data_IF_234053141508
#
_entry.id   IF_234053141508
#
_cell.length_a   1.000
_cell.length_b   1.000
_cell.length_c   1.000
_cell.angle_alpha   90.00
_cell.angle_beta   90.00
_cell.angle_gamma   90.00
#
_symmetry.space_group_name_H-M   'P 1'
#
loop_
_entity.id
_entity.type
_entity.pdbx_description
1 polymer ?
#
# COMPACT_ATOMS: atom_id res chain seq x y z
N UNK A 1 -11.86 -8.86 30.88
CA UNK A 1 -11.51 -8.12 29.35
C UNK A 1 -10.92 -8.55 29.10
N UNK A 2 -10.07 -9.90 28.16
CA UNK A 2 -8.71 -10.17 28.07
C UNK A 2 -8.10 -9.02 27.25
N UNK A 3 -6.92 -8.66 27.91
CA UNK A 3 -6.83 -6.91 27.06
C UNK A 3 -5.53 -7.53 26.11
N UNK A 4 -5.51 -7.17 25.11
CA UNK A 4 -5.04 -7.86 23.83
C UNK A 4 -3.70 -6.44 23.67
N UNK A 5 -2.49 -7.22 23.70
CA UNK A 5 -1.31 -6.42 23.75
C UNK A 5 -0.61 -6.55 22.70
N UNK A 6 -0.10 -5.92 22.08
CA UNK A 6 1.21 -5.92 20.87
C UNK A 6 2.56 -7.12 21.66
N UNK A 7 3.06 -7.62 20.76
CA UNK A 7 4.47 -8.47 21.78
C UNK A 7 5.15 -7.11 22.29
N UNK A 8 5.49 -6.16 21.58
CA UNK A 8 6.57 -4.87 21.92
C UNK A 8 5.88 -4.13 22.77
N UNK A 9 4.65 -4.15 23.52
CA UNK A 9 3.55 -3.11 24.63
C UNK A 9 4.13 -4.18 26.03
N UNK A 10 4.66 -3.80 26.98
CA UNK A 10 4.20 -3.90 28.14
C UNK A 10 3.41 -4.55 28.93
N UNK A 11 2.52 -5.52 29.59
CA UNK A 11 1.22 -5.90 29.80
C UNK A 11 1.30 -5.04 30.89
N UNK A 12 1.92 -5.14 31.91
CA UNK A 12 1.68 -3.72 33.11
C UNK A 12 1.33 -2.16 32.96
N UNK A 13 1.99 -1.63 31.44
CA UNK A 13 1.78 -0.46 30.93
C UNK A 13 -0.12 -0.15 30.80
N UNK A 14 -0.60 -1.56 30.00
CA UNK A 14 -1.79 -1.50 29.53
C UNK A 14 -2.55 -1.50 30.50
N UNK A 15 -2.37 -2.42 31.96
CA UNK A 15 -2.74 -2.44 33.18
C UNK A 15 -2.88 -0.92 34.05
N UNK A 16 -1.97 -0.86 33.82
CA UNK A 16 -1.50 0.76 34.33
C UNK A 16 -3.13 2.00 34.03
N UNK A 17 -2.60 1.52 32.66
CA UNK A 17 -3.60 2.93 31.82
C UNK A 17 -4.94 2.50 32.09
N UNK A 18 -5.20 0.87 32.12
CA UNK A 18 -6.82 0.60 32.61
C UNK A 18 -7.03 1.29 33.90
N UNK A 19 -6.47 0.66 34.97
CA UNK A 19 -6.61 1.45 36.41
C UNK A 19 -6.76 2.52 36.57
N UNK A 20 -5.94 3.38 35.60
CA UNK A 20 -6.16 5.07 35.89
C UNK A 20 -6.91 5.00 35.42
N UNK A 21 -7.91 5.10 33.93
CA UNK A 21 -9.11 5.06 33.16
C UNK A 21 -10.58 4.78 33.95
N UNK A 22 -10.21 3.41 35.10
CA UNK A 22 -11.67 3.07 35.54
C UNK A 22 -11.13 4.06 37.25
N UNK A 23 -10.46 4.75 37.45
CA UNK A 23 -10.44 6.01 38.65
C UNK A 23 -11.03 6.96 38.40
N UNK A 24 -11.41 7.12 36.95
CA UNK A 24 -11.57 8.57 36.37
C UNK A 24 -11.31 9.95 36.94
N UNK A 25 -9.73 9.74 37.19
CA UNK A 25 -8.79 11.17 37.33
C UNK A 25 -8.25 11.05 35.80
N UNK A 26 -8.28 11.95 35.20
CA UNK A 26 -8.37 12.12 33.59
C UNK A 26 -6.99 12.66 33.48
N UNK A 27 -6.74 13.95 34.23
CA UNK A 27 -5.34 14.56 34.18
C UNK A 27 -4.41 14.12 35.10
N UNK A 28 -4.70 12.54 35.79
CA UNK A 28 -3.35 11.87 36.28
C UNK A 28 -2.83 11.10 34.73
N UNK A 29 -4.47 10.46 34.24
CA UNK A 29 -4.16 9.94 32.96
C UNK A 29 -3.64 10.50 32.12
N UNK A 30 -4.11 11.77 31.84
CA UNK A 30 -3.46 12.40 30.43
C UNK A 30 -1.86 12.63 30.68
N UNK A 31 -1.49 12.88 31.52
CA UNK A 31 -0.23 13.16 31.94
C UNK A 31 0.60 11.98 32.30
N UNK A 32 0.24 10.61 32.36
CA UNK A 32 0.82 9.15 32.39
C UNK A 32 1.22 8.99 30.92
N UNK A 33 0.25 9.51 30.00
CA UNK A 33 0.20 9.17 28.88
C UNK A 33 1.08 10.16 27.71
N UNK A 34 1.06 11.34 28.45
CA UNK A 34 2.01 12.43 27.28
C UNK A 34 3.66 12.21 27.83
N UNK A 35 3.84 11.90 29.50
CA UNK A 35 4.95 11.77 29.47
C UNK A 35 5.18 10.45 29.90
N UNK A 36 5.70 9.39 29.31
CA UNK A 36 5.72 8.11 29.58
C UNK A 36 6.85 7.86 30.84
N UNK A 37 7.13 7.50 31.59
CA UNK A 37 8.55 7.18 32.52
C UNK A 37 9.72 5.95 32.10
N UNK A 38 9.49 6.22 30.87
CA UNK A 38 10.66 5.38 29.98
C UNK A 38 9.97 4.28 28.85
N UNK A 39 8.44 4.86 28.95
CA UNK A 39 7.88 4.04 27.53
C UNK A 39 7.78 4.71 26.42
N UNK A 40 8.46 3.85 25.13
CA UNK A 40 8.53 4.84 24.11
C UNK A 40 7.34 4.58 23.23
N UNK A 41 6.82 3.89 23.21
CA UNK A 41 4.91 4.10 22.65
C UNK A 41 3.78 3.55 23.12
N UNK A 42 2.82 4.03 23.05
CA UNK A 42 1.59 3.27 23.82
C UNK A 42 1.52 2.38 23.59
N UNK A 43 1.31 1.56 22.03
CA UNK A 43 0.76 -0.11 22.10
C UNK A 43 -0.20 0.41 21.46
N UNK A 44 -1.20 -0.98 21.11
CA UNK A 44 -2.26 -1.40 20.74
C UNK A 44 -3.18 -1.32 21.75
N UNK A 45 -3.03 -1.87 23.08
CA UNK A 45 -3.53 -2.35 23.94
C UNK A 45 -3.88 -0.73 24.71
N UNK A 46 -2.51 0.00 24.67
CA UNK A 46 -3.37 1.50 25.63
C UNK A 46 -3.98 2.01 24.70
N UNK A 47 -4.21 1.96 23.16
CA UNK A 47 -5.23 2.90 22.20
C UNK A 47 -6.54 2.04 22.23
N UNK A 48 -6.67 0.78 22.48
CA UNK A 48 -7.91 0.21 22.75
C UNK A 48 -8.39 0.56 24.23
N UNK A 49 -7.75 0.85 24.98
CA UNK A 49 -8.50 1.11 26.22
C UNK A 49 -8.78 2.69 26.15
N UNK A 50 -8.00 3.14 25.86
CA UNK A 50 -8.54 5.02 25.43
C UNK A 50 -9.75 5.12 24.50
N UNK A 51 -9.97 4.09 23.24
CA UNK A 51 -11.39 4.17 22.25
C UNK A 51 -12.45 3.66 22.97
N UNK A 52 -11.95 2.93 23.85
CA UNK A 52 -13.28 2.15 24.77
C UNK A 52 -13.48 2.66 26.24
N UNK A 53 -12.74 4.31 26.28
CA UNK A 53 -13.61 5.31 27.72
C UNK A 53 -15.18 5.88 27.16
N UNK A 54 -16.14 5.90 27.96
CA UNK A 54 -16.98 6.78 27.81
C UNK A 54 -16.77 8.19 26.90
N UNK A 55 -17.48 8.42 26.17
CA UNK A 55 -17.42 9.91 25.66
C UNK A 55 -17.10 10.74 25.82
N UNK A 56 -17.55 11.15 27.18
CA UNK A 56 -17.69 12.40 27.78
C UNK A 56 -16.10 11.96 28.55
N UNK A 57 -15.45 11.24 28.98
CA UNK A 57 -14.11 10.83 28.97
C UNK A 57 -12.98 11.29 27.82
N UNK A 58 -13.58 10.83 27.12
CA UNK A 58 -12.65 11.14 25.77
C UNK A 58 -12.47 12.16 25.50
N UNK A 59 -13.81 12.85 25.12
CA UNK A 59 -13.92 14.77 24.66
C UNK A 59 -13.21 15.50 26.20
N UNK A 60 -13.25 14.98 27.59
CA UNK A 60 -12.31 15.78 28.56
C UNK A 60 -10.57 15.14 28.16
N UNK A 61 -10.26 13.92 28.16
CA UNK A 61 -9.42 13.95 27.79
C UNK A 61 -8.08 14.53 25.90
N UNK A 62 -9.28 14.80 24.82
CA UNK A 62 -9.40 15.36 23.96
C UNK A 62 -8.18 16.71 24.05
N UNK A 63 -9.62 17.76 25.35
CA UNK A 63 -9.56 18.96 25.62
C UNK A 63 -7.79 19.17 26.38
N UNK A 64 -7.34 18.00 27.39
CA UNK A 64 -6.60 17.92 28.13
C UNK A 64 -4.94 18.07 26.53
N UNK A 65 -5.35 17.00 25.87
CA UNK A 65 -4.05 17.00 24.82
C UNK A 65 -3.62 18.43 24.14
N UNK A 66 -5.12 19.27 23.70
CA UNK A 66 -4.90 19.92 22.98
C UNK A 66 -4.29 20.84 24.22
N UNK A 67 -4.73 21.41 25.37
CA UNK A 67 -4.06 22.34 26.00
C UNK A 67 -2.59 22.01 26.63
N UNK A 68 -2.28 20.74 26.92
CA UNK A 68 -0.27 20.63 26.92
C UNK A 68 -0.05 20.82 25.35
N UNK A 69 -0.51 20.43 24.76
CA UNK A 69 -0.08 20.86 22.67
C UNK A 69 0.86 22.24 22.47
N UNK A 70 -0.52 22.74 23.05
CA UNK A 70 -0.32 24.44 23.23
C UNK A 70 0.85 24.73 23.98
N UNK A 71 1.09 24.43 25.34
CA UNK A 71 1.76 24.98 26.20
C UNK A 71 3.52 24.77 25.61
N UNK A 72 3.73 23.86 24.60
CA UNK A 72 5.00 23.82 24.43
C UNK A 72 6.05 23.45 25.43
N UNK A 73 5.66 23.09 26.67
CA UNK A 73 6.71 22.42 27.46
C UNK A 73 7.02 21.21 27.02
N UNK A 74 6.52 19.91 26.46
CA UNK A 74 7.24 19.13 26.02
C UNK A 74 7.93 18.75 24.89
N UNK A 75 8.32 19.92 23.81
CA UNK A 75 9.11 19.66 22.67
C UNK A 75 8.04 19.26 21.53
N UNK A 76 8.80 19.02 20.52
CA UNK A 76 8.54 18.21 19.35
C UNK A 76 7.89 16.67 19.13
N UNK A 77 8.27 16.23 19.92
CA UNK A 77 8.00 14.21 20.23
C UNK A 77 6.99 14.40 21.21
N UNK A 78 6.75 15.24 22.52
CA UNK A 78 5.85 15.24 23.18
C UNK A 78 4.40 15.80 22.49
N UNK A 79 4.42 16.91 21.44
CA UNK A 79 3.02 17.54 21.00
C UNK A 79 2.96 16.38 19.64
N UNK A 80 4.00 15.67 18.98
CA UNK A 80 3.33 14.65 17.62
C UNK A 80 2.87 13.29 18.87
N UNK A 81 3.09 12.94 20.03
CA UNK A 81 2.37 12.07 20.61
C UNK A 81 1.32 12.44 20.88
N UNK A 82 1.16 13.84 21.85
CA UNK A 82 -0.13 14.20 21.97
C UNK A 82 -1.30 14.16 20.50
N UNK A 83 -1.04 13.96 19.43
CA UNK A 83 -1.58 13.83 18.33
C UNK A 83 -1.90 12.67 18.06
N UNK A 84 -1.37 12.33 18.55
CA UNK A 84 -1.47 10.30 18.10
C UNK A 84 -2.40 10.24 19.59
N UNK A 85 -2.87 10.50 20.90
CA UNK A 85 -2.86 9.94 21.73
C UNK A 85 -4.55 11.02 21.43
N UNK A 86 -4.70 12.27 20.97
CA UNK A 86 -5.75 12.94 20.55
C UNK A 86 -6.79 12.14 19.34
N UNK A 87 -5.90 11.13 18.32
CA UNK A 87 -7.17 10.46 17.00
C UNK A 87 -7.01 9.70 17.97
N UNK A 88 -6.66 9.07 19.01
CA UNK A 88 -6.99 7.75 19.65
C UNK A 88 -8.63 7.33 20.36
N UNK A 89 -8.43 9.24 21.17
CA UNK A 89 -9.70 9.16 21.75
C UNK A 89 -10.76 9.97 20.98
N UNK A 90 -10.62 10.79 19.29
CA UNK A 90 -11.31 11.80 18.82
C UNK A 90 -12.23 11.15 18.17
N UNK A 91 -12.75 9.41 18.04
CA UNK A 91 -13.72 9.08 17.21
C UNK A 91 -15.13 9.48 17.19
N UNK A 92 -15.98 10.19 16.62
CA UNK A 92 -17.39 10.69 16.27
C UNK A 92 -17.43 12.17 16.99
N UNK A 93 -16.28 12.90 17.16
CA UNK A 93 -16.44 14.29 17.47
C UNK A 93 -15.02 15.28 17.07
N UNK A 94 -13.84 14.59 15.94
CA UNK A 94 -13.34 15.09 15.80
C UNK A 94 -13.32 16.44 15.19
N UNK A 95 -12.39 17.38 15.11
CA UNK A 95 -12.30 18.82 14.54
C UNK A 95 -11.50 18.95 13.63
N UNK A 96 -11.95 19.23 12.29
CA UNK A 96 -10.94 19.70 11.47
C UNK A 96 -9.72 20.07 11.42
N UNK A 97 -9.32 21.09 12.30
CA UNK A 97 -8.07 21.29 12.71
C UNK A 97 -7.05 20.14 12.99
N UNK A 98 -7.73 19.30 13.83
CA UNK A 98 -7.53 17.89 14.37
C UNK A 98 -6.87 16.93 12.57
N UNK A 99 -7.91 17.08 11.88
CA UNK A 99 -7.35 16.14 10.74
C UNK A 99 -6.43 16.57 9.82
N UNK A 100 -6.83 18.15 9.98
CA UNK A 100 -5.48 18.81 9.47
C UNK A 100 -4.25 18.10 9.77
N UNK A 101 -3.69 17.98 10.90
CA UNK A 101 -2.59 18.12 11.88
C UNK A 101 -2.26 16.52 11.79
N UNK A 102 -3.45 15.65 11.48
CA UNK A 102 -3.12 14.12 11.82
C UNK A 102 -2.56 13.47 9.90
N UNK A 103 -3.26 14.52 9.19
CA UNK A 103 -3.14 14.51 7.47
C UNK A 103 -1.17 14.68 7.55
N UNK A 104 -0.50 16.08 8.19
CA UNK A 104 0.55 16.54 7.91
C UNK A 104 1.00 15.60 8.55
N UNK A 105 1.04 14.94 9.61
CA UNK A 105 1.73 14.29 10.56
C UNK A 105 2.58 13.04 9.75
N UNK A 106 0.85 12.44 8.63
CA UNK A 106 0.94 11.11 7.90
C UNK A 106 1.80 11.30 6.46
N UNK A 107 1.53 12.38 6.21
CA UNK A 107 2.39 12.74 5.12
C UNK A 107 3.64 13.24 5.48
N UNK A 108 4.12 14.05 6.68
CA UNK A 108 5.74 13.41 6.87
C UNK A 108 6.24 12.33 6.96
N UNK A 109 5.47 11.76 7.30
CA UNK A 109 6.07 10.03 7.76
C UNK A 109 6.14 9.23 6.44
N UNK A 110 5.21 9.48 5.59
CA UNK A 110 5.30 8.51 3.84
C UNK A 110 6.41 9.49 3.15
N UNK A 111 6.84 10.85 3.29
CA UNK A 111 7.91 11.20 2.75
C UNK A 111 9.34 10.55 3.51
N UNK A 112 9.26 10.38 4.25
CA UNK A 112 10.84 10.10 5.40
C UNK A 112 10.92 8.31 5.44
N UNK A 113 9.52 8.11 5.26
CA UNK A 113 9.82 6.43 5.06
C UNK A 113 9.14 5.43 3.99
N UNK A 114 9.39 4.74 3.57
CA UNK A 114 9.02 3.55 2.57
C UNK A 114 8.12 2.82 3.57
N UNK A 115 8.23 2.19 4.24
CA UNK A 115 7.33 1.59 4.89
C UNK A 115 7.85 2.03 6.32
N UNK A 116 6.53 1.58 7.21
CA UNK A 116 6.64 1.69 9.11
C UNK A 116 6.38 0.25 9.85
N UNK A 117 7.34 -0.25 10.75
CA UNK A 117 7.45 -1.61 10.99
C UNK A 117 6.72 -1.66 12.58
N UNK A 118 6.73 -0.76 13.12
CA UNK A 118 6.05 -0.72 14.65
C UNK A 118 5.36 0.20 15.03
N UNK A 119 5.04 1.05 14.10
CA UNK A 119 4.99 2.55 14.64
C UNK A 119 3.15 3.33 14.80
N UNK A 120 2.43 2.76 15.83
CA UNK A 120 0.77 2.55 15.97
C UNK A 120 0.34 3.87 15.71
N UNK A 121 0.93 5.05 15.86
CA UNK A 121 0.70 6.70 15.38
C UNK A 121 0.38 6.33 14.01
N UNK A 122 0.35 5.86 12.95
CA UNK A 122 0.53 5.91 11.66
C UNK A 122 -1.07 5.00 11.54
N UNK A 123 -1.31 4.13 12.08
CA UNK A 123 -2.69 3.11 12.08
C UNK A 123 -3.92 3.71 12.56
N UNK A 124 -3.12 4.48 13.83
CA UNK A 124 -3.90 5.28 14.78
C UNK A 124 -4.38 6.52 14.34
N UNK A 125 -3.35 7.62 13.56
CA UNK A 125 -4.35 8.50 12.93
C UNK A 125 -4.79 8.34 11.70
N UNK A 126 -4.54 7.43 10.64
CA UNK A 126 -5.58 6.86 9.70
C UNK A 126 -6.84 6.58 10.22
N UNK A 127 -6.93 6.14 11.06
CA UNK A 127 -8.26 5.48 11.49
C UNK A 127 -9.14 6.49 12.25
N UNK A 128 -8.64 7.18 12.38
CA UNK A 128 -9.16 8.55 12.86
C UNK A 128 -9.43 10.00 12.04
N UNK A 129 -8.70 9.85 10.94
CA UNK A 129 -9.22 10.62 9.39
C UNK A 129 -10.45 9.79 8.86
N UNK A 130 -10.35 8.49 8.87
CA UNK A 130 -11.58 7.69 8.32
C UNK A 130 -12.55 7.84 9.03
N UNK A 131 -12.85 7.79 10.24
CA UNK A 131 -13.85 8.05 11.22
C UNK A 131 -14.68 9.28 10.89
N UNK A 132 -13.23 10.06 10.79
CA UNK A 132 -14.18 11.69 10.32
C UNK A 132 -14.10 12.16 8.70
N UNK A 133 -14.50 10.83 8.32
CA UNK A 133 -14.78 10.49 7.22
C UNK A 133 -14.13 10.91 6.13
N UNK A 134 -12.70 11.57 6.55
CA UNK A 134 -11.37 11.90 5.64
C UNK A 134 -10.94 11.11 4.54
N UNK A 135 -10.78 11.52 3.49
CA UNK A 135 -9.50 10.12 2.64
C UNK A 135 -8.39 10.57 3.23
N UNK A 136 -7.79 9.85 2.92
CA UNK A 136 -5.91 9.45 3.14
C UNK A 136 -5.49 10.12 1.92
N UNK A 137 -4.58 10.49 1.79
CA UNK A 137 -3.78 11.22 0.71
C UNK A 137 -2.75 9.64 0.25
N UNK A 138 -2.69 9.82 -0.83
CA UNK A 138 -2.19 8.74 -1.74
C UNK A 138 -0.91 8.18 -1.73
N UNK A 139 0.00 8.90 -0.67
CA UNK A 139 1.48 8.02 -0.37
C UNK A 139 1.38 7.62 1.51
N UNK A 140 -0.19 8.31 1.81
CA UNK A 140 -0.08 7.59 3.04
C UNK A 140 -0.58 6.03 2.72
N UNK A 141 -1.53 6.05 1.86
CA UNK A 141 -2.04 4.78 1.62
C UNK A 141 -0.84 3.52 1.11
N UNK A 142 0.07 4.22 0.09
CA UNK A 142 1.25 3.48 -0.35
C UNK A 142 2.04 2.93 1.10
N UNK A 143 2.51 3.81 1.89
CA UNK A 143 3.19 3.48 2.98
C UNK A 143 2.16 2.67 3.86
N UNK A 144 1.10 2.62 4.04
CA UNK A 144 -0.03 1.69 4.70
C UNK A 144 -0.24 0.41 4.17
N UNK A 145 0.03 0.27 2.86
CA UNK A 145 0.20 -0.99 2.01
C UNK A 145 1.31 -1.79 2.78
N UNK A 146 2.55 -0.70 2.20
CA UNK A 146 4.36 -1.23 2.22
C UNK A 146 4.07 -2.18 3.62
N UNK A 147 3.78 -1.01 4.69
CA UNK A 147 3.89 -1.40 5.93
C UNK A 147 3.18 -2.78 6.34
N UNK A 148 2.09 -3.19 5.60
CA UNK A 148 0.62 -4.47 5.77
C UNK A 148 1.83 -5.95 5.07
N UNK A 149 2.35 -5.52 4.17
CA UNK A 149 3.12 -6.01 3.34
C UNK A 149 4.56 -6.99 4.45
N UNK A 150 5.17 -6.15 5.13
CA UNK A 150 5.82 -6.58 6.37
C UNK A 150 5.78 -7.46 7.22
N UNK A 151 4.32 -7.85 7.81
CA UNK A 151 4.07 -8.95 8.44
C UNK A 151 3.62 -8.34 9.74
N UNK A 152 2.97 -6.92 9.59
CA UNK A 152 2.51 -6.57 11.48
C UNK A 152 1.00 -6.89 11.20
N UNK A 153 0.46 -7.30 12.93
CA UNK A 153 -0.70 -7.48 12.81
C UNK A 153 -1.49 -7.63 12.02
N UNK A 154 -2.86 -8.21 11.93
CA UNK A 154 -3.63 -7.93 10.93
C UNK A 154 -4.79 -6.91 11.53
N UNK A 155 -5.11 -7.76 12.95
CA UNK A 155 -5.95 -6.57 13.79
C UNK A 155 -5.72 -5.35 13.80
N UNK A 156 -4.50 -4.85 13.88
CA UNK A 156 -4.07 -3.30 13.52
C UNK A 156 -5.09 -3.23 12.46
N UNK A 157 -4.56 -3.37 11.71
CA UNK A 157 -4.53 -2.84 10.33
C UNK A 157 -5.65 -3.27 9.32
N UNK A 158 -6.60 -4.21 9.56
CA UNK A 158 -7.78 -4.61 8.96
C UNK A 158 -8.68 -3.34 8.69
N UNK A 159 -9.03 -2.81 10.47
CA UNK A 159 -10.05 -1.56 9.94
C UNK A 159 -9.69 -0.91 9.44
N UNK A 160 -8.68 -0.21 8.93
CA UNK A 160 -7.66 0.90 8.38
C UNK A 160 -7.31 0.49 7.20
N UNK A 161 -7.01 -0.86 6.65
CA UNK A 161 -7.09 -1.57 4.87
C UNK A 161 -8.37 -1.79 4.63
N UNK A 162 -9.29 -2.35 5.00
CA UNK A 162 -10.37 -2.44 4.70
C UNK A 162 -11.53 -1.41 4.02
N UNK A 163 -10.85 -0.03 4.85
CA UNK A 163 -11.50 1.23 4.29
C UNK A 163 -10.83 1.97 3.29
N UNK A 164 -9.19 1.66 2.80
CA UNK A 164 -8.72 2.23 1.58
C UNK A 164 -9.43 2.58 0.63
N UNK A 165 -10.36 2.85 -0.30
CA UNK A 165 -11.15 3.21 -1.82
C UNK A 165 -10.06 3.61 -2.58
N UNK A 166 -9.15 4.30 -2.63
CA UNK A 166 -7.84 4.87 -3.47
C UNK A 166 -6.92 5.63 -3.09
N UNK A 167 -5.43 5.79 -3.74
CA UNK A 167 -5.65 5.38 -4.99
C UNK A 167 -5.71 3.70 -5.51
N UNK A 168 -5.96 3.35 -6.65
CA UNK A 168 -5.78 1.77 -6.78
C UNK A 168 -4.25 1.24 -7.00
N UNK A 169 -3.36 1.97 -7.52
CA UNK A 169 -1.82 1.83 -7.47
C UNK A 169 -1.27 2.57 -6.24
N UNK A 170 -0.61 2.37 -5.76
CA UNK A 170 0.57 3.22 -4.85
C UNK A 170 1.54 3.98 -6.13
N UNK A 171 1.04 5.40 -5.23
CA UNK A 171 2.05 6.37 -6.04
C UNK A 171 3.51 6.54 -6.02
N UNK A 172 4.24 6.57 -6.73
CA UNK A 172 5.53 6.51 -6.75
C UNK A 172 6.22 6.12 -7.73
N UNK A 173 5.71 4.95 -8.52
CA UNK A 173 6.79 4.46 -9.43
C UNK A 173 6.17 4.83 -10.34
N UNK A 174 6.87 5.33 -11.70
CA UNK A 174 7.06 6.37 -12.54
C UNK A 174 5.59 5.83 -14.03
N UNK A 175 5.48 4.58 -14.08
CA UNK A 175 4.75 4.00 -14.79
C UNK A 175 3.29 3.64 -13.47
N UNK A 176 2.99 3.86 -12.73
CA UNK A 176 2.00 4.04 -11.88
C UNK A 176 1.29 5.28 -11.59
N UNK A 177 2.21 6.19 -11.48
CA UNK A 177 2.29 7.69 -11.73
C UNK A 177 1.10 7.65 -13.21
N UNK A 178 1.82 7.25 -13.89
CA UNK A 178 1.58 7.67 -15.18
C UNK A 178 -0.24 7.08 -15.05
N UNK A 179 -0.31 5.92 -14.52
CA UNK A 179 -1.40 5.08 -14.84
C UNK A 179 -2.64 6.10 -14.29
N UNK A 180 -2.08 6.07 -12.90
CA UNK A 180 -2.97 7.05 -12.06
C UNK A 180 -3.76 8.51 -12.31
N UNK A 181 -2.79 9.02 -12.92
CA UNK A 181 -3.24 10.37 -14.23
C UNK A 181 -3.98 10.21 -14.75
N UNK A 182 -4.20 9.15 -15.94
CA UNK A 182 -4.60 8.56 -16.92
C UNK A 182 -5.77 8.18 -16.85
N UNK A 183 -5.95 7.24 -15.70
CA UNK A 183 -7.24 6.74 -15.28
C UNK A 183 -8.85 7.26 -14.96
N UNK A 184 -8.48 8.44 -14.62
CA UNK A 184 -9.79 9.43 -14.55
C UNK A 184 -10.36 10.03 -15.73
N UNK A 185 -9.45 9.77 -17.01
CA UNK A 185 -9.91 9.90 -18.03
C UNK A 185 -10.63 9.09 -19.31
N UNK A 186 -9.93 7.85 -18.35
CA UNK A 186 -10.03 6.41 -19.28
C UNK A 186 -11.51 6.23 -19.11
N UNK A 187 -11.92 6.28 -17.73
CA UNK A 187 -13.49 5.67 -16.79
C UNK A 187 -13.13 4.60 -16.38
N UNK A 188 -14.48 4.43 -16.15
CA UNK A 188 -14.66 3.25 -14.89
C UNK A 188 -14.04 1.78 -15.46
N UNK A 189 -14.54 1.23 -16.93
CA UNK A 189 -13.94 0.06 -16.80
C UNK A 189 -12.41 0.12 -17.24
N UNK A 190 -11.52 0.80 -17.35
CA UNK A 190 -9.93 0.78 -17.24
C UNK A 190 -9.86 1.13 -15.46
N UNK A 191 -10.35 1.45 -14.97
CA UNK A 191 -10.59 1.29 -13.24
C UNK A 191 -10.74 -0.43 -12.93
N UNK A 192 -11.54 -0.75 -13.58
CA UNK A 192 -11.76 -2.38 -13.14
C UNK A 192 -10.68 -3.41 -13.92
N UNK A 193 -10.24 -2.74 -15.24
CA UNK A 193 -9.40 -3.39 -15.88
C UNK A 193 -8.12 -3.12 -14.75
N UNK A 194 -7.61 -2.63 -14.26
CA UNK A 194 -6.66 -2.21 -13.48
C UNK A 194 -6.47 -2.89 -11.88
N UNK A 195 -7.87 -3.02 -11.39
CA UNK A 195 -7.98 -3.28 -9.82
C UNK A 195 -7.96 -5.26 -10.47
N UNK A 196 -8.67 -5.59 -11.66
CA UNK A 196 -8.68 -7.02 -11.98
C UNK A 196 -6.58 -7.42 -12.05
N UNK A 197 -6.37 -6.33 -12.81
CA UNK A 197 -4.90 -6.71 -12.80
C UNK A 197 -3.78 -6.77 -11.29
N UNK A 198 -4.35 -5.73 -10.37
CA UNK A 198 -3.69 -6.01 -8.96
C UNK A 198 -3.82 -7.57 -8.54
N UNK A 199 -4.80 -8.54 -8.46
CA UNK A 199 -5.58 -9.87 -8.32
C UNK A 199 -4.39 -10.44 -9.60
N UNK A 200 -3.54 -10.42 -9.99
CA UNK A 200 -2.89 -11.69 -11.03
C UNK A 200 -1.89 -12.74 -10.09
N UNK A 201 -1.85 -14.05 -10.40
CA UNK A 201 -0.99 -14.40 -9.70
C UNK A 201 0.32 -14.59 -10.68
N UNK A 202 1.30 -14.46 -9.45
CA UNK A 202 3.12 -14.17 -9.83
C UNK A 202 3.36 -15.60 -10.91
N UNK A 203 2.89 -16.43 -10.82
CA UNK A 203 2.95 -17.10 -11.69
C UNK A 203 2.17 -17.25 -12.86
N UNK A 204 1.11 -18.86 -13.14
CA UNK A 204 0.60 -18.66 -14.72
C UNK A 204 -0.70 -18.53 -14.14
N UNK A 205 -1.96 -17.99 -14.83
CA UNK A 205 -2.89 -17.09 -14.57
C UNK A 205 -3.81 -18.34 -14.48
N UNK A 206 -4.84 -18.42 -14.00
CA UNK A 206 -6.40 -19.30 -13.91
C UNK A 206 -6.74 -19.16 -15.02
N UNK A 207 -7.51 -20.06 -15.81
CA UNK A 207 -8.62 -19.79 -16.97
C UNK A 207 -9.93 -19.10 -16.27
N UNK A 208 -9.93 -18.84 -14.86
CA UNK A 208 -11.27 -18.12 -14.05
C UNK A 208 -10.48 -16.40 -14.37
N UNK A 209 -9.39 -16.41 -13.86
CA UNK A 209 -8.81 -14.95 -14.31
C UNK A 209 -8.51 -14.87 -15.40
N UNK A 210 -8.64 -15.05 -16.53
CA UNK A 210 -8.35 -14.98 -18.04
C UNK A 210 -9.52 -14.52 -18.44
N UNK A 211 -10.83 -15.70 -18.12
CA UNK A 211 -11.84 -14.98 -18.51
C UNK A 211 -12.30 -13.84 -18.03
N UNK A 212 -12.27 -13.68 -16.61
CA UNK A 212 -12.34 -12.29 -16.12
C UNK A 212 -11.93 -10.96 -17.16
N UNK A 213 -10.86 -11.41 -16.95
CA UNK A 213 -9.79 -10.03 -17.85
C UNK A 213 -10.68 -9.84 -19.86
N UNK A 214 -10.73 -10.71 -19.95
CA UNK A 214 -11.12 -11.04 -21.25
C UNK A 214 -12.85 -9.89 -21.36
N UNK A 215 -13.52 -10.17 -20.12
CA UNK A 215 -15.07 -10.17 -20.07
C UNK A 215 -14.36 -8.27 -19.79
N UNK A 216 -13.49 -7.83 -19.01
CA UNK A 216 -13.19 -6.90 -18.58
C UNK A 216 -12.70 -6.01 -19.78
N UNK A 217 -12.17 -6.49 -20.56
CA UNK A 217 -12.20 -5.97 -22.38
C UNK A 217 -12.74 -5.97 -23.34
N UNK A 218 -13.86 -6.49 -23.44
CA UNK A 218 -14.99 -7.01 -23.92
C UNK A 218 -15.60 -5.50 -24.26
N UNK A 219 -15.90 -4.17 -23.08
CA UNK A 219 -16.44 -3.44 -23.54
C UNK A 219 -15.41 -2.22 -24.01
N UNK A 220 -14.37 -2.74 -23.99
CA UNK A 220 -12.87 -1.47 -24.34
C UNK A 220 -12.76 -2.53 -26.28
N UNK A 221 -11.99 -0.99 -27.03
CA UNK A 221 -11.56 -1.68 -28.09
C UNK A 221 -10.24 -2.74 -27.73
N UNK A 222 -9.45 -3.68 -28.73
CA UNK A 222 -8.51 -3.96 -28.69
C UNK A 222 -7.26 -3.52 -28.51
N UNK A 223 -7.83 -2.71 -29.52
CA UNK A 223 -6.32 -1.74 -30.11
C UNK A 223 -6.21 -0.93 -29.00
N UNK A 224 -7.63 -0.01 -28.67
CA UNK A 224 -6.99 0.92 -27.83
C UNK A 224 -6.14 0.01 -26.41
N UNK A 225 -6.81 -0.82 -25.91
CA UNK A 225 -6.34 -1.59 -24.92
C UNK A 225 -4.97 -1.99 -25.32
N UNK A 226 -4.51 -2.45 -26.05
CA UNK A 226 -2.83 -2.01 -26.70
C UNK A 226 -2.23 -1.17 -26.73
N UNK A 227 -3.06 0.24 -27.09
CA UNK A 227 -2.15 1.42 -27.38
C UNK A 227 -1.87 1.78 -25.99
N UNK A 228 -2.64 1.97 -24.72
CA UNK A 228 -2.82 2.57 -23.30
C UNK A 228 -1.89 1.65 -22.07
N UNK A 229 -1.92 0.51 -22.55
CA UNK A 229 -1.23 -0.65 -21.39
C UNK A 229 0.49 -0.63 -22.17
N UNK A 230 0.60 -0.67 -23.53
CA UNK A 230 1.74 -0.77 -23.75
C UNK A 230 2.65 0.47 -23.24
N UNK A 231 2.24 1.78 -23.64
CA UNK A 231 3.36 2.93 -22.88
C UNK A 231 3.61 2.74 -21.25
N UNK A 232 2.42 2.04 -20.49
CA UNK A 232 2.65 1.86 -19.33
C UNK A 232 3.74 0.65 -18.84
N UNK A 233 3.80 -0.47 -19.67
CA UNK A 233 4.30 -1.33 -19.56
C UNK A 233 5.93 -0.98 -20.63
N UNK A 234 5.90 -0.03 -20.95
CA UNK A 234 7.12 0.15 -21.45
C UNK A 234 8.16 1.24 -19.79
N UNK A 235 7.20 2.50 -19.61
CA UNK A 235 7.65 2.94 -18.30
C UNK A 235 8.02 2.01 -17.03
N UNK A 236 7.41 1.03 -17.03
CA UNK A 236 7.86 -0.29 -16.31
C UNK A 236 8.95 -0.60 -16.30
N UNK A 237 9.41 -0.95 -17.61
CA UNK A 237 10.64 -1.33 -17.90
C UNK A 237 11.68 -0.76 -17.92
N UNK A 238 12.00 0.35 -17.73
CA UNK A 238 12.84 1.34 -16.74
C UNK A 238 12.89 1.40 -15.44
N UNK A 239 12.65 0.75 -14.62
CA UNK A 239 12.24 0.44 -13.18
C UNK A 239 11.24 1.05 -12.51
N UNK A 240 11.53 0.56 -11.00
CA UNK A 240 10.57 1.31 -10.21
C UNK A 240 10.64 2.27 -9.61
N UNK A 241 9.90 3.07 -8.54
CA UNK A 241 10.38 3.91 -7.73
C UNK A 241 11.16 3.95 -6.55
N UNK A 242 11.48 2.74 -5.97
CA UNK A 242 12.38 2.55 -5.15
C UNK A 242 14.14 2.88 -5.49
N UNK A 243 14.71 2.79 -4.02
CA UNK A 243 16.22 3.10 -3.98
C UNK A 243 16.82 2.60 -5.09
N UNK A 244 16.65 1.18 -4.94
CA UNK A 244 17.55 0.34 -6.16
C UNK A 244 16.77 0.08 -7.60
N UNK A 245 15.86 1.19 -8.09
CA UNK A 245 14.89 1.25 -9.00
C UNK A 245 13.85 -0.59 -8.94
N UNK A 246 13.78 -0.88 -7.44
CA UNK A 246 12.44 -2.07 -7.15
C UNK A 246 11.09 -1.17 -7.86
N UNK A 247 10.09 -2.46 -7.61
CA UNK A 247 9.18 -2.00 -7.50
C UNK A 247 7.96 -2.13 -6.40
N UNK A 248 7.07 -0.99 -6.18
CA UNK A 248 6.65 -1.30 -5.09
C UNK A 248 5.57 -2.54 -4.72
N UNK A 249 5.74 -3.18 -3.85
CA UNK A 249 5.40 -4.78 -3.73
C UNK A 249 3.50 -5.03 -3.97
N UNK A 250 3.01 -3.67 -3.45
CA UNK A 250 1.79 -3.63 -3.70
C UNK A 250 1.24 -3.94 -5.26
N UNK A 251 2.13 -2.58 -5.88
CA UNK A 251 1.95 -2.62 -7.35
C UNK A 251 2.46 -3.47 -8.24
N UNK A 252 3.29 -3.95 -7.58
CA UNK A 252 3.81 -5.59 -8.63
C UNK A 252 2.90 -6.18 -8.93
N UNK A 253 2.08 -6.88 -8.53
CA UNK A 253 1.19 -7.66 -9.03
C UNK A 253 0.16 -7.12 -10.14
N UNK A 254 -0.50 -5.96 -10.23
CA UNK A 254 -0.66 -5.30 -11.44
C UNK A 254 0.33 -5.37 -12.52
N UNK A 255 1.50 -4.55 -12.54
CA UNK A 255 2.02 -5.21 -13.87
C UNK A 255 2.53 -6.46 -14.45
N UNK A 256 2.57 -7.57 -13.48
CA UNK A 256 2.37 -8.71 -13.59
C UNK A 256 0.97 -9.20 -14.76
N UNK A 257 -0.45 -9.16 -14.24
CA UNK A 257 -1.25 -8.73 -14.77
C UNK A 257 -1.59 -7.99 -15.94
N UNK A 258 -0.84 -6.91 -16.02
CA UNK A 258 -0.99 -5.91 -17.30
C UNK A 258 -0.34 -6.86 -18.65
N UNK A 259 0.92 -7.18 -18.05
CA UNK A 259 1.71 -8.33 -19.03
C UNK A 259 1.10 -9.82 -19.30
N UNK A 260 -0.17 -10.20 -18.58
CA UNK A 260 -0.35 -11.50 -19.29
C UNK A 260 -1.25 -10.66 -19.72
N UNK A 261 -2.28 -9.86 -19.80
CA UNK A 261 -3.23 -9.40 -20.53
C UNK A 261 -2.98 -9.05 -21.89
N UNK A 262 -1.48 -8.36 -22.39
CA UNK A 262 -1.30 -8.80 -23.36
C UNK A 262 -1.18 -9.61 -23.70
N UNK A 263 -0.66 -10.86 -23.59
CA UNK A 263 -0.94 -12.38 -24.37
C UNK A 263 -1.71 -12.99 -24.53
N UNK A 264 -3.18 -12.51 -24.10
CA UNK A 264 -4.80 -12.42 -24.41
C UNK A 264 -5.25 -11.77 -25.41
N UNK A 265 -4.72 -10.80 -25.88
CA UNK A 265 -5.40 -10.23 -26.61
C UNK A 265 -4.78 -10.75 -27.99
N UNK A 266 -5.06 -10.51 -29.40
CA UNK A 266 -4.74 -10.98 -30.80
C UNK A 266 -3.16 -10.52 -31.01
N UNK A 267 -2.31 -11.27 -31.13
CA UNK A 267 -0.63 -10.88 -31.20
C UNK A 267 -0.36 -9.40 -32.07
N UNK A 268 0.10 -9.11 -31.35
CA UNK A 268 0.67 -7.83 -32.19
C UNK A 268 2.13 -7.50 -31.89
N UNK A 269 2.23 -6.60 -33.13
CA UNK A 269 3.93 -6.78 -32.79
C UNK A 269 4.65 -5.62 -31.54
N UNK A 270 3.55 -4.89 -31.21
CA UNK A 270 4.04 -4.07 -30.44
C UNK A 270 3.69 -4.65 -28.98
N UNK A 271 3.40 -5.29 -28.41
CA UNK A 271 2.53 -6.29 -27.43
C UNK A 271 4.15 -7.43 -27.87
N UNK A 272 4.63 -7.71 -28.75
CA UNK A 272 5.90 -8.47 -28.93
C UNK A 272 7.15 -7.70 -28.15
N UNK A 273 6.95 -6.94 -28.90
CA UNK A 273 8.60 -5.58 -28.11
C UNK A 273 8.04 -5.44 -26.61
N UNK A 274 7.10 -4.72 -26.59
CA UNK A 274 6.70 -4.02 -24.81
C UNK A 274 7.38 -5.65 -24.23
N UNK A 275 6.99 -6.65 -24.22
CA UNK A 275 6.79 -7.67 -23.50
C UNK A 275 8.48 -8.49 -23.44
N UNK A 276 9.18 -8.25 -24.39
CA UNK A 276 10.32 -8.30 -24.69
C UNK A 276 11.32 -7.13 -23.88
N UNK A 277 11.15 -6.07 -24.07
CA UNK A 277 11.93 -4.97 -23.07
C UNK A 277 11.58 -5.05 -21.64
N UNK A 278 10.69 -5.85 -21.37
CA UNK A 278 10.24 -6.28 -19.62
C UNK A 278 10.88 -7.41 -19.35
N UNK A 279 11.24 -8.38 -20.55
CA UNK A 279 12.46 -9.32 -20.34
C UNK A 279 13.98 -8.71 -20.36
N UNK A 280 14.46 -7.63 -21.23
CA UNK A 280 15.59 -7.60 -21.84
C UNK A 280 15.67 -6.50 -20.18
N UNK A 281 15.17 -5.10 -19.99
CA UNK A 281 15.68 -3.84 -19.14
C UNK A 281 15.08 -3.91 -17.52
N UNK A 282 14.37 -4.89 -17.53
CA UNK A 282 14.35 -4.98 -16.02
C UNK A 282 14.89 -4.43 -14.98
N UNK A 283 14.26 -3.91 -13.95
CA UNK A 283 15.28 -4.25 -12.71
C UNK A 283 15.33 -5.28 -12.29
N UNK A 284 16.81 -5.71 -11.55
CA UNK A 284 17.35 -6.82 -11.44
C UNK A 284 16.01 -8.02 -10.53
N UNK A 285 16.07 -8.88 -10.96
CA UNK A 285 15.09 -10.16 -10.19
C UNK A 285 13.86 -9.65 -9.72
N UNK A 286 13.10 -9.57 -10.49
CA UNK A 286 11.74 -9.02 -10.45
C UNK A 286 10.75 -10.32 -11.22
N UNK A 287 9.68 -10.81 -10.37
CA UNK A 287 8.73 -11.64 -10.95
C UNK A 287 7.84 -11.19 -12.31
N UNK A 288 8.14 -10.18 -12.75
CA UNK A 288 7.58 -9.12 -14.24
C UNK A 288 8.61 -9.99 -14.97
N UNK A 289 9.45 -10.27 -15.14
CA UNK A 289 10.20 -10.88 -16.04
C UNK A 289 10.46 -12.03 -16.26
N UNK A 290 9.66 -12.91 -15.40
CA UNK A 290 9.31 -14.29 -15.45
C UNK A 290 7.62 -14.45 -16.45
N UNK A 291 6.95 -13.21 -16.15
CA UNK A 291 5.46 -13.11 -16.42
C UNK A 291 6.04 -13.09 -17.72
N UNK A 292 6.91 -11.58 -18.14
CA UNK A 292 7.05 -11.25 -19.18
C UNK A 292 7.41 -12.37 -20.55
N UNK A 293 8.26 -13.36 -19.84
CA UNK A 293 8.83 -14.58 -20.62
C UNK A 293 7.37 -15.68 -21.05
N UNK A 294 6.91 -16.16 -19.99
CA UNK A 294 6.01 -16.49 -20.32
C UNK A 294 4.69 -16.14 -20.97
N UNK A 295 4.55 -14.99 -20.79
CA UNK A 295 3.72 -14.36 -21.75
C UNK A 295 3.97 -14.39 -23.03
N UNK A 296 4.85 -14.43 -23.85
CA UNK A 296 5.78 -14.22 -25.08
C UNK A 296 5.54 -15.80 -25.29
N UNK A 297 6.06 -16.84 -24.66
CA UNK A 297 6.00 -18.54 -24.66
C UNK A 297 4.30 -18.48 -25.31
N UNK A 298 2.97 -17.89 -24.12
CA UNK A 298 1.63 -17.97 -24.63
C UNK A 298 1.56 -17.58 -26.11
N UNK A 299 2.26 -17.08 -26.48
CA UNK A 299 2.01 -16.31 -28.17
C UNK A 299 2.03 -17.82 -29.04
N UNK A 300 1.17 -17.47 -30.29
CA UNK A 300 1.41 -18.61 -31.29
C UNK A 300 3.27 -18.69 -32.04
N UNK A 301 3.55 -19.62 -31.60
CA UNK A 301 5.16 -20.25 -32.21
C UNK A 301 5.43 -19.13 -32.92
N UNK A 302 5.14 -19.28 -34.02
CA UNK A 302 5.66 -18.48 -35.54
C UNK A 302 5.55 -16.80 -34.62
N UNK A 303 5.15 -16.16 -34.16
CA UNK A 303 5.41 -14.56 -33.39
C UNK A 303 5.99 -14.81 -32.09
N UNK A 304 5.73 -15.83 -31.04
CA UNK A 304 6.39 -15.51 -29.51
C UNK A 304 7.81 -15.54 -30.10
N UNK A 305 8.09 -17.36 -30.66
CA UNK A 305 9.84 -17.71 -30.46
C UNK A 305 10.55 -17.23 -31.03
N UNK A 306 10.40 -15.87 -32.23
CA UNK A 306 11.49 -15.31 -32.96
C UNK A 306 11.70 -14.33 -31.88
N UNK A 307 10.89 -13.79 -30.71
CA UNK A 307 11.41 -12.95 -29.72
C UNK A 307 12.15 -13.29 -28.19
N UNK A 308 12.01 -14.33 -28.05
CA UNK A 308 12.32 -15.76 -27.33
C UNK A 308 13.80 -16.15 -27.54
N UNK A 309 13.98 -16.18 -28.87
CA UNK A 309 15.29 -16.36 -29.62
C UNK A 309 16.24 -15.38 -29.16
N UNK A 310 15.72 -14.30 -29.97
CA UNK A 310 16.31 -12.69 -29.86
C UNK A 310 16.49 -13.00 -28.21
N UNK A 311 16.44 -12.29 -27.18
CA UNK A 311 16.73 -12.51 -26.13
C UNK A 311 16.99 -13.43 -25.10
N UNK A 312 17.44 -14.68 -25.76
CA UNK A 312 18.07 -16.05 -25.30
C UNK A 312 19.91 -15.73 -25.68
N UNK A 313 19.91 -14.55 -26.59
CA UNK A 313 21.17 -13.67 -26.80
C UNK A 313 21.52 -13.04 -26.22
N UNK A 314 20.56 -12.00 -25.97
CA UNK A 314 21.11 -10.68 -25.14
C UNK A 314 20.98 -10.57 -23.33
N UNK A 315 20.16 -11.78 -23.04
CA UNK A 315 19.79 -11.90 -21.37
C UNK A 315 20.76 -12.41 -21.27
N UNK A 316 21.85 -12.04 -19.90
CA UNK A 316 22.92 -13.05 -19.42
C UNK A 316 22.36 -13.46 -18.11
N UNK A 317 21.27 -12.84 -17.20
CA UNK A 317 20.70 -13.36 -16.01
C UNK A 317 20.74 -14.76 -16.05
N UNK A 318 21.22 -15.59 -15.19
CA UNK A 318 21.27 -16.67 -15.34
C UNK A 318 19.60 -17.52 -15.11
N UNK A 319 19.15 -17.40 -13.95
CA UNK A 319 17.58 -17.27 -13.51
C UNK A 319 17.02 -17.23 -15.65
N UNK A 320 17.07 -15.79 -15.62
CA UNK A 320 15.91 -15.67 -16.66
C UNK A 320 16.54 -16.58 -17.74
N UNK A 321 17.73 -16.28 -18.39
CA UNK A 321 18.21 -17.13 -19.31
C UNK A 321 17.60 -18.58 -19.19
N UNK A 322 17.74 -19.00 -18.01
CA UNK A 322 17.19 -20.67 -17.83
C UNK A 322 15.42 -20.36 -18.34
N UNK A 323 14.51 -19.86 -17.74
CA UNK A 323 13.44 -19.01 -18.16
C UNK A 323 13.20 -19.27 -19.45
N UNK A 324 13.88 -18.53 -20.62
CA UNK A 324 13.84 -18.19 -21.88
C UNK A 324 14.27 -19.77 -22.58
N UNK A 325 15.40 -20.36 -22.03
CA UNK A 325 15.00 -21.90 -22.79
C UNK A 325 14.04 -22.64 -22.22
N UNK A 326 13.93 -22.99 -21.21
CA UNK A 326 12.54 -23.33 -21.15
C UNK A 326 11.54 -23.27 -21.86
N UNK A 327 11.71 -22.24 -22.09
CA UNK A 327 10.05 -21.37 -23.31
C UNK A 327 10.53 -21.99 -24.66
N UNK A 328 11.52 -21.49 -25.06
CA UNK A 328 11.70 -22.25 -26.26
C UNK A 328 11.83 -24.01 -26.88
N UNK A 329 11.64 -24.76 -25.75
CA UNK A 329 11.24 -25.91 -25.81
C UNK A 329 10.24 -26.52 -25.62
N UNK A 330 8.84 -25.54 -25.35
CA UNK A 330 7.80 -25.76 -25.30
C UNK A 330 7.27 -25.36 -26.96
#
# INVERSE_FOLDING_TARGET
>A
MDLETSPWEPRERVEYIWELAGRGDLTVLSRALLFPAGWQDEGFGVMTVLRGLPEADRKALARLFVEDMATTQGGPDAHKRGLVLLAAVASGFADSSWCEAWEALLRDKARRFWYSQTDDEMWTCSHALLNASRHLPGEVIGLLRRSAKEGWRPECMEPVLGRLHGPVLNPGDSWADHVLTELPTLGEPWHALVEHALHAPMGRPTRTWDRRALGLVDPLDLEQVRHTVAPWLELAADGGGGSDGDYDPYNLSALVGLTWLLSLLPPHPESIRTLGALVERPPLRTPLTGAAVRALARLPHHLGHPELQRLSTRVRHKVTYRQIHQALER
#
